data_IF_613036902113
#
_entry.id   IF_613036902113
#
_cell.length_a   1.000
_cell.length_b   1.000
_cell.length_c   1.000
_cell.angle_alpha   90.00
_cell.angle_beta   90.00
_cell.angle_gamma   90.00
#
_symmetry.space_group_name_H-M   'P 1'
#
loop_
_entity.id
_entity.type
_entity.pdbx_description
1 polymer ?
#
# COMPACT_ATOMS: atom_id res chain seq x y z
N UNK A 1 -5.63 -32.20 5.79
CA UNK A 1 -6.90 -31.91 4.92
C UNK A 1 -7.28 -30.39 5.91
N UNK A 2 -7.24 -30.69 6.89
CA UNK A 2 -7.46 -28.90 8.09
C UNK A 2 -7.21 -28.39 8.12
N UNK A 3 -5.52 -28.64 7.93
CA UNK A 3 -4.73 -27.36 7.57
C UNK A 3 -4.55 -26.46 6.28
N UNK A 4 -5.05 -27.27 5.05
CA UNK A 4 -5.38 -26.88 3.91
C UNK A 4 -6.64 -25.69 3.87
N UNK A 5 -7.33 -26.07 4.49
CA UNK A 5 -8.80 -25.19 4.99
C UNK A 5 -8.29 -23.70 5.48
N UNK A 6 -7.33 -23.58 6.63
CA UNK A 6 -6.64 -22.75 7.20
C UNK A 6 -5.98 -22.13 6.47
N UNK A 7 -4.99 -22.91 5.56
CA UNK A 7 -4.40 -21.41 5.22
C UNK A 7 -5.15 -21.00 4.09
N UNK A 8 -6.06 -21.76 3.18
CA UNK A 8 -7.02 -21.05 2.68
C UNK A 8 -7.73 -19.80 2.68
N UNK A 9 -8.05 -19.85 4.15
CA UNK A 9 -8.84 -18.90 4.75
C UNK A 9 -8.07 -17.91 5.05
N UNK A 10 -6.54 -18.39 5.88
CA UNK A 10 -5.99 -17.34 5.81
C UNK A 10 -5.64 -16.37 4.90
N UNK A 11 -5.45 -17.00 3.19
CA UNK A 11 -4.93 -16.19 2.46
C UNK A 11 -6.25 -15.24 1.89
N UNK A 12 -7.77 -15.68 2.32
CA UNK A 12 -8.79 -14.95 1.89
C UNK A 12 -8.80 -13.42 2.90
N UNK A 13 -8.05 -13.93 4.00
CA UNK A 13 -8.57 -13.17 4.59
C UNK A 13 -7.22 -11.96 4.79
N UNK A 14 -5.99 -12.32 4.24
CA UNK A 14 -5.07 -11.18 3.82
C UNK A 14 -5.22 -10.60 2.52
N UNK A 15 -5.79 -11.27 1.72
CA UNK A 15 -6.39 -10.65 0.62
C UNK A 15 -7.27 -9.49 1.02
N UNK A 16 -8.23 -9.67 1.45
CA UNK A 16 -9.59 -8.96 1.97
C UNK A 16 -8.91 -7.96 2.77
N UNK A 17 -7.80 -7.59 3.98
CA UNK A 17 -7.03 -6.53 4.67
C UNK A 17 -6.92 -5.78 3.52
N UNK A 18 -5.24 -6.65 2.81
CA UNK A 18 -4.89 -5.74 1.72
C UNK A 18 -5.97 -5.11 0.62
N UNK A 19 -6.67 -4.98 0.41
CA UNK A 19 -7.97 -4.56 -0.18
C UNK A 19 -8.42 -3.35 0.19
N UNK A 20 -8.78 -3.96 1.46
CA UNK A 20 -9.25 -2.87 2.53
C UNK A 20 -9.04 -1.79 3.13
N UNK A 21 -7.55 -2.01 3.33
CA UNK A 21 -6.32 -1.39 3.85
C UNK A 21 -6.58 0.14 3.49
N UNK A 22 -6.33 0.47 2.67
CA UNK A 22 -6.98 1.68 1.37
C UNK A 22 -7.78 2.44 1.88
N UNK A 23 -9.08 1.79 2.44
CA UNK A 23 -10.59 2.36 2.70
C UNK A 23 -10.37 2.54 4.42
N UNK A 24 -9.99 1.71 5.11
CA UNK A 24 -10.00 2.59 6.42
C UNK A 24 -8.36 2.61 6.91
N UNK A 25 -6.98 2.53 6.43
CA UNK A 25 -5.96 3.43 6.67
C UNK A 25 -5.92 4.78 6.20
N UNK A 26 -6.20 5.84 6.78
CA UNK A 26 -6.42 7.06 6.66
C UNK A 26 -5.05 7.50 5.65
N UNK A 27 -5.01 8.87 5.49
CA UNK A 27 -4.10 9.31 4.59
C UNK A 27 -2.96 9.25 4.99
N UNK A 28 -2.27 8.64 5.82
CA UNK A 28 -0.61 8.30 6.09
C UNK A 28 -0.30 6.93 6.08
N UNK A 29 -1.25 6.11 5.97
CA UNK A 29 -1.15 4.38 5.64
C UNK A 29 -1.21 4.54 3.81
N UNK A 30 -1.95 5.23 3.40
CA UNK A 30 -2.10 4.93 1.69
C UNK A 30 -1.06 5.46 1.34
N UNK A 31 -0.10 6.99 1.91
CA UNK A 31 0.75 7.46 1.47
C UNK A 31 1.95 6.58 1.74
N UNK A 32 2.01 5.81 2.82
CA UNK A 32 2.89 4.66 3.24
C UNK A 32 3.16 3.15 2.40
N UNK A 33 2.11 3.00 1.73
CA UNK A 33 2.19 2.02 0.38
C UNK A 33 2.22 2.23 -0.76
N UNK A 34 2.13 3.50 -0.39
CA UNK A 34 2.51 3.74 -1.92
C UNK A 34 3.99 4.57 -2.09
N UNK A 35 4.83 4.68 -1.00
CA UNK A 35 5.82 4.81 -1.15
C UNK A 35 6.79 3.31 -1.45
N UNK A 36 6.32 2.44 -0.56
CA UNK A 36 6.87 1.33 -0.57
C UNK A 36 7.01 0.76 -1.80
N UNK A 37 5.02 1.21 -2.67
CA UNK A 37 4.98 0.78 -4.13
C UNK A 37 6.01 1.51 -4.80
N UNK A 38 6.74 2.96 -4.85
CA UNK A 38 7.50 3.37 -5.78
C UNK A 38 8.75 2.95 -5.51
N UNK A 39 8.91 2.32 -4.27
CA UNK A 39 11.07 2.20 -3.96
C UNK A 39 10.74 0.48 -4.79
N UNK A 40 9.75 -0.35 -4.61
CA UNK A 40 9.59 -1.85 -5.57
C UNK A 40 9.51 -1.44 -7.08
N UNK A 41 8.65 -0.43 -7.08
CA UNK A 41 8.12 -0.22 -8.68
C UNK A 41 9.55 0.34 -9.42
N UNK A 42 10.48 1.39 -8.48
CA UNK A 42 11.38 2.45 -9.09
C UNK A 42 12.88 1.93 -8.40
N UNK A 43 13.17 0.44 -7.93
CA UNK A 43 14.57 0.51 -7.25
C UNK A 43 15.58 0.56 -7.94
N UNK A 44 15.58 0.62 -9.22
CA UNK A 44 16.62 0.93 -10.36
C UNK A 44 16.61 2.74 -11.13
N UNK A 45 16.23 3.56 -10.48
CA UNK A 45 15.67 4.95 -11.08
C UNK A 45 15.50 5.78 -9.84
N UNK A 46 16.52 6.02 -9.36
CA UNK A 46 16.13 7.22 -7.83
C UNK A 46 15.84 7.95 -8.54
N UNK A 47 15.79 8.40 -9.38
CA UNK A 47 15.33 9.78 -10.15
C UNK A 47 13.59 9.70 -9.94
N UNK A 48 13.06 8.55 -10.88
CA UNK A 48 11.53 8.18 -10.79
C UNK A 48 11.22 7.90 -9.62
N UNK A 49 11.81 7.04 -8.65
CA UNK A 49 11.09 6.63 -7.42
C UNK A 49 11.46 8.14 -6.52
N UNK A 50 12.08 8.92 -6.61
CA UNK A 50 11.89 10.19 -5.76
C UNK A 50 11.13 10.91 -6.52
N UNK A 51 10.58 10.99 -7.50
CA UNK A 51 9.52 11.44 -8.17
C UNK A 51 8.21 10.81 -7.74
N UNK A 52 7.87 9.70 -7.69
CA UNK A 52 6.94 8.95 -7.17
C UNK A 52 6.65 8.90 -5.80
N UNK A 53 7.76 9.37 -4.75
CA UNK A 53 7.54 9.42 -3.66
C UNK A 53 6.65 10.88 -3.51
N UNK A 54 7.02 11.65 -4.17
CA UNK A 54 6.93 13.16 -3.71
C UNK A 54 5.21 13.00 -4.09
N UNK A 55 4.93 12.32 -5.21
CA UNK A 55 3.32 12.45 -5.69
C UNK A 55 2.41 11.83 -4.41
N UNK A 56 3.27 10.53 -3.87
CA UNK A 56 2.83 9.82 -2.21
C UNK A 56 2.65 11.00 -1.67
N UNK A 57 3.27 11.62 -1.23
CA UNK A 57 3.19 13.08 -0.35
C UNK A 57 2.38 13.76 -0.68
N UNK A 58 2.29 14.35 -1.76
CA UNK A 58 0.87 15.43 -2.34
C UNK A 58 0.01 14.62 -1.91
N UNK A 59 -0.90 13.80 -2.88
CA UNK A 59 -1.79 12.50 -1.98
C UNK A 59 -2.13 12.97 -0.88
N UNK A 60 -1.19 12.46 0.25
CA UNK A 60 -1.12 12.37 1.29
C UNK A 60 -1.78 13.92 2.03
N UNK A 61 -1.03 15.00 1.63
CA UNK A 61 -1.46 15.94 2.00
C UNK A 61 -2.82 16.77 1.45
N UNK A 62 -3.20 16.69 0.14
CA UNK A 62 -4.37 16.57 0.10
C UNK A 62 -5.46 15.89 0.27
N UNK A 63 -5.11 14.45 0.79
CA UNK A 63 -6.26 13.91 1.74
C UNK A 63 -6.41 14.43 3.06
N UNK A 64 -5.19 14.77 3.69
CA UNK A 64 -5.13 15.65 5.20
C UNK A 64 -5.96 17.05 5.33
N UNK A 65 -6.21 17.46 3.71
CA UNK A 65 -6.58 18.63 3.72
C UNK A 65 -8.40 18.84 3.29
N UNK A 66 -8.45 17.54 3.40
CA UNK A 66 -9.98 17.04 3.39
C UNK A 66 -10.86 16.87 4.08
#
# INVERSE_FOLDING_TARGET
MKTIKYAASALAVFVVIVFTAPLWGGCNFNSNLCHSWCELRHFNSGFNEATCKASCLTDKLSCMAK
#
